data_IF_811415582356
#
_entry.id   IF_811415582356
#
_cell.length_a   1.000
_cell.length_b   1.000
_cell.length_c   1.000
_cell.angle_alpha   90.00
_cell.angle_beta   90.00
_cell.angle_gamma   90.00
#
_symmetry.space_group_name_H-M   'P 1'
#
loop_
_entity.id
_entity.type
_entity.pdbx_description
1 polymer ?
#
# COMPACT_ATOMS: atom_id res chain seq x y z
N UNK A 1 6.87 63.65 -17.73
CA UNK A 1 7.54 62.40 -18.15
C UNK A 1 6.46 61.48 -17.37
N UNK A 2 6.24 60.74 -17.75
CA UNK A 2 5.48 59.58 -17.71
C UNK A 2 6.39 58.42 -17.94
N UNK A 3 6.67 57.82 -16.79
CA UNK A 3 7.46 56.39 -17.55
C UNK A 3 7.56 55.37 -16.35
N UNK A 4 6.80 54.14 -16.44
CA UNK A 4 7.02 53.33 -16.09
C UNK A 4 6.86 52.57 -14.41
N UNK A 5 5.53 52.90 -14.41
CA UNK A 5 4.83 51.55 -13.29
C UNK A 5 4.05 50.34 -14.03
N UNK A 6 5.07 49.69 -14.46
CA UNK A 6 4.13 48.45 -15.36
C UNK A 6 5.45 47.26 -14.71
N UNK A 7 5.29 46.65 -13.87
CA UNK A 7 6.17 45.40 -13.68
C UNK A 7 6.10 44.74 -12.72
N UNK A 8 4.51 45.41 -11.86
CA UNK A 8 4.40 44.44 -10.76
C UNK A 8 3.46 43.39 -11.61
N UNK A 9 4.00 42.27 -12.10
CA UNK A 9 3.42 41.12 -12.70
C UNK A 9 2.44 40.50 -12.00
N UNK A 10 1.16 40.13 -12.44
CA UNK A 10 0.20 39.14 -11.84
C UNK A 10 0.32 38.00 -11.77
N UNK A 11 1.49 38.09 -10.91
CA UNK A 11 1.92 36.35 -10.29
C UNK A 11 0.66 35.42 -9.11
N UNK A 12 -0.09 36.27 -8.94
CA UNK A 12 -1.30 35.50 -8.16
C UNK A 12 -2.52 34.92 -8.96
N UNK A 13 -3.00 35.68 -10.15
CA UNK A 13 -3.70 35.04 -10.94
C UNK A 13 -3.18 33.76 -11.62
N UNK A 14 -1.87 33.53 -11.89
CA UNK A 14 -0.86 32.82 -12.48
C UNK A 14 -1.25 31.03 -11.75
N UNK A 15 -0.60 31.57 -10.10
CA UNK A 15 -0.08 30.55 -9.38
C UNK A 15 -0.75 30.84 -8.14
N UNK A 16 -2.11 29.79 -7.73
CA UNK A 16 -2.90 29.62 -6.72
C UNK A 16 -1.98 29.18 -5.31
N UNK A 17 -2.05 29.52 -4.51
CA UNK A 17 -1.40 29.68 -3.17
C UNK A 17 -2.58 28.50 -2.29
N UNK A 18 -1.96 27.31 -2.69
CA UNK A 18 -2.86 26.20 -2.03
C UNK A 18 -1.91 26.19 -0.40
N UNK A 19 -3.26 25.99 0.53
CA UNK A 19 -2.76 25.93 1.97
C UNK A 19 -2.57 24.39 2.05
N UNK A 20 -1.71 24.06 3.28
CA UNK A 20 -1.23 23.19 3.56
C UNK A 20 -2.40 21.90 4.16
N UNK A 21 -3.65 22.13 4.19
CA UNK A 21 -4.90 21.19 3.75
C UNK A 21 -5.32 21.08 2.38
N UNK A 22 -5.01 22.02 1.69
CA UNK A 22 -5.27 21.44 0.40
C UNK A 22 -3.95 20.22 -0.19
N UNK A 23 -2.72 20.70 -0.20
CA UNK A 23 -1.90 19.98 -0.42
C UNK A 23 -2.17 18.69 0.59
N UNK A 24 -2.13 18.54 1.44
CA UNK A 24 -2.42 16.70 2.32
C UNK A 24 -3.65 16.49 1.31
N UNK A 25 -4.38 16.95 1.39
CA UNK A 25 -6.14 16.53 0.38
C UNK A 25 -5.33 15.81 -0.91
N UNK A 26 -4.70 16.80 -1.54
CA UNK A 26 -4.04 16.20 -3.12
C UNK A 26 -2.97 15.00 -2.91
N UNK A 27 -2.04 14.79 -1.26
CA UNK A 27 -1.56 13.82 -1.38
C UNK A 27 -2.25 12.90 -0.95
N UNK A 28 -3.27 12.67 0.15
CA UNK A 28 -3.82 11.94 -0.03
C UNK A 28 -4.97 11.24 -1.06
N UNK A 29 -5.28 11.89 -1.50
CA UNK A 29 -6.62 11.50 -2.79
C UNK A 29 -5.76 10.84 -3.88
N UNK A 30 -4.13 10.99 -4.33
CA UNK A 30 -2.64 10.12 -5.38
C UNK A 30 -3.09 8.77 -4.43
N UNK A 31 -3.46 8.57 -3.43
CA UNK A 31 -3.48 6.62 -3.40
C UNK A 31 -4.88 6.50 -3.48
N UNK A 32 -5.01 5.51 -4.16
CA UNK A 32 -6.97 5.15 -4.67
C UNK A 32 -6.84 4.17 -2.89
N UNK A 33 -8.70 4.28 -3.11
CA UNK A 33 -9.27 3.75 -2.02
C UNK A 33 -8.65 2.60 -1.31
N UNK A 34 -8.21 1.22 -2.55
CA UNK A 34 -7.77 0.28 -2.26
C UNK A 34 -6.39 0.15 -1.06
N UNK A 35 -5.32 1.19 -1.71
CA UNK A 35 -4.07 1.34 -1.31
C UNK A 35 -4.75 1.98 0.22
N UNK A 36 -5.55 3.23 0.41
CA UNK A 36 -5.65 3.75 1.72
C UNK A 36 -6.02 2.50 3.06
N UNK A 37 -6.71 1.48 2.56
CA UNK A 37 -7.54 0.34 3.03
C UNK A 37 -6.31 -0.39 3.30
N UNK A 38 -5.21 -0.83 2.29
CA UNK A 38 -4.18 -1.74 2.89
C UNK A 38 -3.28 -1.08 3.76
N UNK A 39 -3.01 0.49 3.62
CA UNK A 39 -2.42 0.70 4.33
C UNK A 39 -2.61 0.95 6.27
N UNK A 40 -4.15 1.48 6.20
CA UNK A 40 -4.71 1.19 7.30
C UNK A 40 -4.67 0.03 8.01
N UNK A 41 -4.92 -1.42 7.47
CA UNK A 41 -4.46 -3.23 8.04
C UNK A 41 -3.24 -2.75 8.19
N UNK A 42 -1.67 -2.69 7.60
CA UNK A 42 -1.02 -2.77 7.85
C UNK A 42 -0.49 -1.99 9.31
N UNK A 43 -0.57 -0.64 8.98
CA UNK A 43 -0.61 0.16 10.27
C UNK A 43 -1.24 -0.56 11.97
N UNK A 44 -2.76 -0.94 11.74
CA UNK A 44 -3.08 -1.63 12.32
C UNK A 44 -2.76 -2.60 12.55
N UNK A 45 -2.19 -3.48 11.93
CA UNK A 45 -1.29 -4.85 12.67
C UNK A 45 -0.12 -4.33 13.29
N UNK A 46 0.26 -3.62 12.81
CA UNK A 46 1.58 -2.83 13.62
C UNK A 46 1.85 -2.62 14.53
N UNK A 47 0.41 -1.31 15.26
CA UNK A 47 0.16 -0.62 16.13
C UNK A 47 -0.79 -2.52 17.41
N UNK A 48 -1.46 -3.09 17.22
CA UNK A 48 -1.23 -4.35 17.61
C UNK A 48 -0.62 -5.21 18.30
N UNK A 49 0.62 -5.41 17.51
CA UNK A 49 1.79 -5.81 17.48
C UNK A 49 2.77 -5.11 18.81
N UNK A 50 2.62 -3.20 18.68
CA UNK A 50 3.38 -2.71 19.79
C UNK A 50 2.66 -2.77 20.90
N UNK A 51 1.47 -2.36 20.78
CA UNK A 51 0.76 -3.15 22.14
C UNK A 51 1.04 -4.24 22.81
N UNK A 52 1.04 -5.67 22.49
CA UNK A 52 0.90 -6.58 22.94
C UNK A 52 2.63 -6.99 23.04
N UNK A 53 3.51 -6.47 22.34
CA UNK A 53 4.71 -7.00 22.54
C UNK A 53 5.64 -6.11 23.26
N UNK A 54 5.27 -4.86 23.20
CA UNK A 54 6.37 -3.57 23.17
C UNK A 54 5.45 -2.38 24.52
N UNK A 55 4.30 -2.47 24.62
CA UNK A 55 3.75 -1.87 25.92
C UNK A 55 3.72 -0.47 24.85
N UNK A 56 3.31 0.13 23.96
CA UNK A 56 2.97 0.93 23.40
C UNK A 56 1.46 1.03 23.10
N UNK A 57 0.97 2.04 24.08
CA UNK A 57 -1.01 1.63 24.70
C UNK A 57 -1.14 2.75 23.78
N UNK A 58 -0.74 3.60 22.83
CA UNK A 58 -1.35 4.60 21.97
C UNK A 58 -0.59 5.43 20.59
N UNK A 59 -1.13 5.63 19.36
CA UNK A 59 -1.18 5.65 18.22
C UNK A 59 0.28 6.72 18.00
N UNK A 60 -0.25 8.00 19.44
CA UNK A 60 0.73 9.06 19.34
C UNK A 60 1.88 8.28 19.81
N UNK A 61 2.35 7.52 20.64
CA UNK A 61 3.37 7.00 21.01
C UNK A 61 4.18 6.23 19.79
N UNK A 62 3.69 5.28 19.00
CA UNK A 62 4.42 5.14 17.78
C UNK A 62 4.62 6.07 16.68
N UNK A 63 3.97 7.09 16.97
CA UNK A 63 4.41 8.26 15.87
C UNK A 63 5.59 8.47 16.35
N UNK A 64 5.60 8.66 17.51
CA UNK A 64 7.00 9.87 18.09
C UNK A 64 8.20 8.46 18.39
N UNK A 65 8.22 7.52 17.50
CA UNK A 65 9.15 6.41 17.45
C UNK A 65 10.55 7.06 16.93
N UNK A 66 11.59 6.85 17.72
CA UNK A 66 13.33 7.14 17.55
C UNK A 66 13.37 5.70 16.49
N UNK A 67 14.05 6.66 15.11
CA UNK A 67 14.75 5.31 14.08
C UNK A 67 14.73 4.52 14.56
N UNK A 68 15.76 4.21 15.51
CA UNK A 68 16.52 2.81 15.91
C UNK A 68 15.37 2.09 16.83
N UNK A 69 14.44 2.83 17.51
CA UNK A 69 13.70 2.01 18.05
C UNK A 69 12.70 1.47 17.51
N UNK A 70 12.21 2.14 16.26
CA UNK A 70 11.80 1.22 15.25
C UNK A 70 12.51 -0.18 14.49
N UNK A 71 13.30 0.73 14.15
CA UNK A 71 14.45 -0.09 14.00
C UNK A 71 14.25 -1.63 14.10
N UNK A 72 14.62 -1.91 15.94
CA UNK A 72 14.27 -3.07 16.61
C UNK A 72 13.06 -3.56 16.91
N UNK A 73 11.80 -2.43 16.30
CA UNK A 73 10.78 -3.33 16.79
C UNK A 73 10.54 -4.12 15.46
N UNK A 74 10.48 -3.39 14.69
CA UNK A 74 10.38 -4.16 13.12
C UNK A 74 11.09 -4.87 12.71
N UNK A 75 12.24 -5.38 13.24
CA UNK A 75 12.67 -6.47 13.33
C UNK A 75 12.10 -8.18 14.05
N UNK A 76 11.37 -7.57 15.68
CA UNK A 76 10.90 -8.38 15.84
C UNK A 76 9.54 -8.68 15.58
N UNK A 77 9.06 -7.49 14.85
CA UNK A 77 7.62 -7.81 14.09
C UNK A 77 7.65 -8.67 12.86
N UNK A 78 8.60 -8.58 12.37
CA UNK A 78 8.14 -9.51 10.42
C UNK A 78 8.19 -11.02 11.24
N UNK A 79 9.24 -11.24 11.75
CA UNK A 79 8.88 -12.75 12.07
C UNK A 79 7.75 -13.22 12.84
N UNK A 80 7.31 -12.50 13.72
CA UNK A 80 6.21 -12.83 14.78
C UNK A 80 4.57 -12.23 13.92
N UNK A 81 4.74 -12.19 12.18
CA UNK A 81 3.81 -11.89 11.79
C UNK A 81 2.61 -12.81 11.54
N UNK A 82 1.45 -13.39 12.11
CA UNK A 82 0.27 -14.04 11.57
C UNK A 82 -0.95 -13.91 11.38
N UNK A 83 -1.67 -14.23 10.21
CA UNK A 83 -2.85 -14.68 10.12
C UNK A 83 -3.97 -14.39 11.57
N UNK A 84 -5.47 -14.28 10.94
CA UNK A 84 -6.31 -14.54 12.62
C UNK A 84 -6.52 -15.72 12.65
N UNK A 85 -5.41 -16.71 11.37
CA UNK A 85 -5.87 -18.48 12.39
C UNK A 85 -4.71 -19.05 13.26
N UNK A 86 -3.42 -18.18 13.32
CA UNK A 86 -2.26 -18.17 13.44
C UNK A 86 -1.60 -18.92 12.62
N UNK A 87 -1.59 -18.65 11.18
CA UNK A 87 -0.86 -19.06 10.30
C UNK A 87 0.07 -17.89 9.59
N UNK A 88 1.14 -18.69 9.23
CA UNK A 88 2.16 -17.48 8.53
C UNK A 88 1.57 -16.74 7.00
N UNK A 89 2.12 -15.95 6.67
CA UNK A 89 1.72 -15.13 5.63
C UNK A 89 2.48 -15.32 4.66
N UNK A 90 2.04 -15.39 3.33
CA UNK A 90 2.79 -15.36 2.21
C UNK A 90 3.82 -14.05 1.54
N UNK A 91 4.68 -13.95 1.03
CA UNK A 91 6.04 -12.93 1.25
C UNK A 91 5.21 -12.06 0.71
N UNK A 92 3.96 -12.15 -0.30
CA UNK A 92 3.51 -10.91 -1.13
C UNK A 92 2.54 -10.25 0.00
N UNK A 93 2.13 -10.83 0.90
CA UNK A 93 1.56 -9.75 2.07
C UNK A 93 2.45 -9.14 2.91
N UNK A 94 3.31 -9.86 3.40
CA UNK A 94 4.89 -9.19 4.05
C UNK A 94 5.02 -7.57 3.64
N UNK A 95 5.50 -7.88 2.25
CA UNK A 95 5.97 -6.84 1.15
C UNK A 95 4.56 -5.66 1.42
N UNK A 96 3.39 -5.79 1.34
CA UNK A 96 1.67 -4.88 1.29
C UNK A 96 1.76 -4.60 2.78
N UNK A 97 2.73 -5.58 3.59
CA UNK A 97 2.48 -4.46 4.95
C UNK A 97 3.28 -3.72 5.10
N UNK A 98 4.59 -4.25 4.88
CA UNK A 98 5.96 -3.05 4.75
C UNK A 98 5.81 -1.74 4.42
N UNK A 99 5.15 -1.76 2.94
CA UNK A 99 4.99 -1.02 2.17
C UNK A 99 3.78 -0.01 2.80
N UNK A 100 3.21 -0.57 3.15
CA UNK A 100 1.65 0.28 4.00
C UNK A 100 2.19 1.06 5.01
N UNK A 101 3.50 0.79 6.08
CA UNK A 101 3.77 1.38 7.48
C UNK A 101 4.94 2.42 6.66
N UNK A 102 5.46 1.57 5.52
CA UNK A 102 6.66 2.96 5.17
C UNK A 102 5.53 4.25 4.90
N UNK A 103 4.33 4.17 3.95
CA UNK A 103 3.26 5.22 3.91
C UNK A 103 2.89 5.58 4.81
N UNK A 104 2.80 4.84 5.78
CA UNK A 104 2.21 5.76 7.01
C UNK A 104 3.12 6.49 7.52
N UNK A 105 4.04 6.56 8.07
CA UNK A 105 5.21 7.38 8.22
C UNK A 105 6.05 8.56 7.48
N UNK A 106 5.79 8.41 5.73
CA UNK A 106 6.49 9.29 5.44
C UNK A 106 5.06 10.31 4.54
N UNK A 107 3.78 9.55 4.58
CA UNK A 107 2.76 10.54 4.24
C UNK A 107 2.40 11.64 5.38
N UNK A 108 1.76 12.26 4.93
CA UNK A 108 0.88 13.45 5.97
C UNK A 108 -0.17 12.33 7.01
N UNK A 109 -0.46 12.90 8.15
CA UNK A 109 0.24 14.17 8.71
C UNK A 109 1.87 13.68 9.03
N UNK A 110 2.50 12.79 9.37
CA UNK A 110 3.45 12.41 9.70
C UNK A 110 4.60 13.45 8.79
N UNK A 111 5.13 12.46 7.34
CA UNK A 111 6.04 12.97 6.78
C UNK A 111 7.33 12.90 6.98
N UNK A 112 7.57 11.93 7.99
CA UNK A 112 8.53 11.86 8.35
C UNK A 112 9.86 11.29 7.25
N UNK A 113 10.82 11.92 7.45
CA UNK A 113 12.13 11.53 6.37
C UNK A 113 12.83 10.62 7.00
N UNK A 114 11.76 9.27 6.25
CA UNK A 114 12.94 7.68 6.97
C UNK A 114 12.36 6.69 5.74
N UNK A 115 13.01 5.75 5.49
CA UNK A 115 12.83 5.23 4.99
C UNK A 115 13.19 3.02 5.31
N UNK A 116 12.19 2.60 5.61
CA UNK A 116 11.83 1.29 6.45
C UNK A 116 12.53 0.38 5.53
N UNK A 117 12.52 0.58 4.10
CA UNK A 117 12.75 -0.47 3.08
C UNK A 117 14.65 -0.52 2.56
N UNK A 118 14.70 0.83 2.44
CA UNK A 118 16.06 1.02 2.31
C UNK A 118 16.99 1.82 2.56
N UNK A 119 16.17 2.54 3.87
CA UNK A 119 17.63 3.38 4.64
C UNK A 119 18.44 2.76 5.71
N UNK A 120 19.62 3.04 5.66
CA UNK A 120 20.82 3.23 6.78
C UNK A 120 20.23 2.79 8.16
N UNK A 121 19.39 3.56 8.54
CA UNK A 121 18.84 3.61 9.81
C UNK A 121 17.84 2.52 10.40
N UNK A 122 17.54 1.33 9.31
CA UNK A 122 16.88 -0.38 9.30
C UNK A 122 17.94 -0.91 9.21
N UNK A 123 18.74 -1.37 8.81
CA UNK A 123 19.68 -2.31 8.77
C UNK A 123 19.15 -3.62 9.56
N UNK A 124 18.71 -3.64 10.67
CA UNK A 124 18.23 -5.08 11.52
C UNK A 124 17.31 -5.37 10.81
N UNK A 125 16.16 -4.00 10.89
CA UNK A 125 14.49 -5.06 10.55
C UNK A 125 14.76 -5.10 9.12
N UNK A 126 15.88 -4.88 8.00
CA UNK A 126 15.62 -5.24 6.68
C UNK A 126 16.21 -6.51 6.75
N UNK A 127 17.62 -6.86 7.53
CA UNK A 127 18.21 -7.77 7.07
C UNK A 127 17.32 -9.31 8.14
N UNK A 128 16.62 -8.59 8.70
CA UNK A 128 15.51 -9.95 9.21
C UNK A 128 14.04 -9.87 8.31
N UNK A 129 13.95 -8.92 7.57
CA UNK A 129 12.72 -9.15 6.91
C UNK A 129 13.09 -10.42 5.59
N UNK A 130 14.27 -9.83 4.97
CA UNK A 130 15.19 -10.99 3.74
C UNK A 130 15.09 -12.53 4.52
N UNK A 131 15.45 -12.37 5.66
CA UNK A 131 15.40 -13.92 6.07
C UNK A 131 14.27 -14.15 6.85
N UNK A 132 13.00 -13.72 7.24
CA UNK A 132 11.61 -14.29 7.31
C UNK A 132 11.46 -14.25 5.56
N UNK A 133 11.50 -13.20 4.41
CA UNK A 133 10.95 -13.79 3.10
C UNK A 133 11.92 -15.18 2.63
N UNK A 134 13.03 -15.66 2.91
CA UNK A 134 13.71 -16.25 2.45
C UNK A 134 12.87 -17.68 3.14
N UNK A 135 12.79 -17.75 4.70
CA UNK A 135 12.27 -18.92 5.17
C UNK A 135 10.46 -19.27 4.41
N UNK A 136 10.26 -18.24 4.19
CA UNK A 136 8.40 -18.09 3.85
C UNK A 136 8.75 -19.08 2.19
N UNK A 137 9.70 -18.58 1.55
CA UNK A 137 9.84 -19.00 0.16
C UNK A 137 10.21 -20.37 -0.02
N UNK A 138 11.14 -21.18 1.25
CA UNK A 138 11.63 -22.38 1.51
C UNK A 138 10.18 -23.33 1.89
N UNK A 139 9.47 -22.27 2.32
CA UNK A 139 8.08 -22.79 3.20
C UNK A 139 6.98 -23.12 2.32
N UNK A 140 7.04 -22.92 0.80
CA UNK A 140 6.40 -22.95 -0.28
C UNK A 140 5.44 -21.65 -0.13
N UNK A 141 5.47 -20.61 1.20
CA UNK A 141 4.47 -19.57 0.56
C UNK A 141 5.10 -18.28 -0.07
N UNK A 142 6.28 -18.72 -1.11
CA UNK A 142 6.62 -17.50 -1.84
C UNK A 142 5.89 -17.56 -2.90
N UNK A 143 5.27 -18.46 -3.40
CA UNK A 143 4.86 -18.54 -4.84
C UNK A 143 3.69 -18.17 -5.37
N UNK A 144 3.26 -17.49 -6.16
CA UNK A 144 2.57 -16.76 -7.11
C UNK A 144 1.63 -18.03 -8.12
N UNK A 145 0.44 -18.48 -7.23
CA UNK A 145 -0.43 -19.12 -7.91
C UNK A 145 -1.14 -18.04 -9.18
N UNK A 146 -0.76 -18.39 -10.18
CA UNK A 146 -1.60 -18.04 -11.40
C UNK A 146 -2.47 -18.94 -11.70
N UNK A 147 -3.30 -17.74 -12.12
CA UNK A 147 -4.84 -18.87 -12.20
C UNK A 147 -4.89 -19.73 -13.48
N UNK A 148 -5.47 -20.85 -14.09
CA UNK A 148 -5.14 -21.12 -14.83
C UNK A 148 -5.92 -20.80 -16.64
N UNK A 149 -4.85 -21.17 -17.17
CA UNK A 149 -5.09 -21.22 -18.76
C UNK A 149 -6.52 -21.17 -18.93
N UNK A 150 -7.55 -20.69 -19.73
CA UNK A 150 -8.70 -20.94 -20.58
C UNK A 150 -8.16 -21.87 -21.41
N UNK A 151 -8.80 -23.02 -21.93
CA UNK A 151 -8.50 -24.16 -22.91
C UNK A 151 -9.09 -23.88 -24.08
N UNK A 152 -8.88 -23.95 -25.08
CA UNK A 152 -9.98 -23.57 -26.48
C UNK A 152 -11.46 -24.25 -26.19
N UNK A 153 -11.30 -25.54 -25.39
CA UNK A 153 -12.85 -25.77 -25.48
C UNK A 153 -13.57 -24.85 -24.57
N UNK A 154 -12.79 -24.45 -23.75
CA UNK A 154 -13.85 -23.25 -22.61
C UNK A 154 -13.96 -22.07 -23.24
N UNK A 155 -13.57 -22.09 -24.03
CA UNK A 155 -13.48 -20.53 -25.28
C UNK A 155 -14.37 -20.46 -25.69
N UNK A 156 -14.08 -21.67 -26.93
CA UNK A 156 -15.45 -22.44 -27.43
C UNK A 156 -17.04 -22.54 -26.77
N UNK A 157 -17.11 -22.67 -25.61
CA UNK A 157 -17.91 -22.82 -24.73
C UNK A 157 -18.74 -21.42 -24.52
N UNK A 158 -18.14 -20.67 -24.00
CA UNK A 158 -18.24 -18.90 -23.38
C UNK A 158 -18.48 -18.28 -24.93
N UNK A 159 -17.45 -18.49 -26.12
CA UNK A 159 -18.58 -17.73 -27.31
C UNK A 159 -19.47 -18.49 -27.96
N UNK A 160 -19.81 -19.85 -27.22
CA UNK A 160 -21.28 -20.40 -28.11
C UNK A 160 -22.30 -19.82 -26.70
N UNK A 161 -21.73 -19.25 -25.32
CA UNK A 161 -23.01 -18.93 -24.45
C UNK A 161 -23.15 -17.23 -24.83
N UNK A 162 -21.89 -16.98 -25.31
CA UNK A 162 -22.43 -15.32 -25.96
C UNK A 162 -22.94 -14.67 -27.29
N UNK A 163 -23.22 -16.13 -27.78
CA UNK A 163 -24.63 -16.10 -29.20
C UNK A 163 -25.64 -15.72 -28.58
N UNK A 164 -25.78 -16.08 -27.21
CA UNK A 164 -27.30 -16.24 -26.91
C UNK A 164 -27.60 -14.67 -26.81
N UNK A 165 -27.40 -13.55 -26.67
CA UNK A 165 -26.97 -12.28 -26.34
C UNK A 165 -28.40 -11.59 -26.75
N UNK A 166 -28.73 -11.82 -28.32
CA UNK A 166 -30.03 -12.00 -28.47
C UNK A 166 -31.34 -12.28 -27.81
N UNK A 167 -31.11 -13.19 -27.08
CA UNK A 167 -32.25 -13.14 -26.09
C UNK A 167 -31.99 -12.68 -25.12
N UNK A 168 -30.93 -12.46 -24.23
CA UNK A 168 -30.79 -12.34 -22.98
C UNK A 168 -29.83 -10.95 -22.79
N UNK A 169 -30.64 -9.69 -22.78
CA UNK A 169 -29.67 -8.60 -22.97
C UNK A 169 -28.66 -8.73 -21.62
N UNK A 170 -28.15 -9.78 -20.92
CA UNK A 170 -27.34 -9.60 -19.78
C UNK A 170 -26.48 -9.99 -19.99
N UNK A 171 -26.47 -11.14 -21.63
CA UNK A 171 -25.74 -12.03 -22.02
C UNK A 171 -24.65 -10.82 -22.83
N UNK A 172 -25.47 -9.80 -23.42
CA UNK A 172 -24.68 -8.77 -24.35
C UNK A 172 -24.29 -8.20 -23.45
N UNK A 173 -24.19 -7.57 -22.13
CA UNK A 173 -23.57 -6.72 -21.34
C UNK A 173 -22.05 -7.68 -20.90
N UNK A 174 -22.55 -9.31 -20.27
CA UNK A 174 -20.80 -9.90 -20.33
C UNK A 174 -20.43 -9.97 -21.58
N UNK A 175 -20.74 -10.28 -22.29
CA UNK A 175 -19.65 -10.66 -23.72
C UNK A 175 -18.95 -9.06 -24.28
N UNK A 176 -19.75 -8.09 -23.76
CA UNK A 176 -19.44 -6.25 -23.81
C UNK A 176 -17.78 -6.12 -23.05
N UNK A 177 -18.20 -6.56 -21.72
CA UNK A 177 -16.93 -6.89 -21.12
C UNK A 177 -15.93 -7.70 -20.88
N UNK A 178 -16.25 -9.15 -21.50
CA UNK A 178 -15.30 -9.85 -22.09
C UNK A 178 -14.38 -9.47 -23.22
N UNK A 179 -14.82 -9.15 -24.29
CA UNK A 179 -14.10 -7.90 -25.45
C UNK A 179 -12.97 -6.79 -24.87
N UNK A 180 -13.40 -6.57 -23.99
CA UNK A 180 -13.12 -4.86 -23.66
C UNK A 180 -11.55 -5.51 -22.86
#
# INVERSE_FOLDING_TARGET
MEESSATADNYNERFAILSEADRDKLLSNKNAESTKASTKYAVKTFHDYCMAAANYQTIVAIDLLPDNTLDQLLEKFYPSLRNKNGEKYAVQILRSIRAGIQRYYTEPPRRREINIISGENFNRSKAMFEAVCIDLKKSGLGDVTHKPVIHDEDMAKISAYFKTWKTDPVVLIRKVWFDL
#
